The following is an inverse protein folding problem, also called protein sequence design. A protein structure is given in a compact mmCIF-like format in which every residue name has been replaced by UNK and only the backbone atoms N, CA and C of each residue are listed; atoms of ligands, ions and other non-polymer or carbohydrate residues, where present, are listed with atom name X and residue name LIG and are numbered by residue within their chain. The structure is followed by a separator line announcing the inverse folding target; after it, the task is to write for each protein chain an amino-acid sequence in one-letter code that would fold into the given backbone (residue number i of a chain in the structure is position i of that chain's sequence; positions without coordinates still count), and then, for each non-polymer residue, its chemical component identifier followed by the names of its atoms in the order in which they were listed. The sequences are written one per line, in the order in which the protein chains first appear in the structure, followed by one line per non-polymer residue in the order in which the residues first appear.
data_IF_508156576999
#
_entry.id   IF_508156576999
#
_cell.length_a   1.000
_cell.length_b   1.000
_cell.length_c   1.000
_cell.angle_alpha   90.00
_cell.angle_beta   90.00
_cell.angle_gamma   90.00
#
_symmetry.space_group_name_H-M   'P 1'
#
loop_
_entity.id
_entity.type
_entity.pdbx_description
1 polymer ?
#
# COMPACT_ATOMS: atom_id res chain seq x y z
N UNK A 1 7.80 26.88 18.61
CA UNK A 1 6.67 25.89 19.69
C UNK A 1 6.58 24.72 18.79
N UNK A 2 7.73 23.53 19.33
CA UNK A 2 7.80 22.36 18.95
C UNK A 2 6.58 21.84 19.49
N UNK A 3 5.58 20.90 18.60
CA UNK A 3 4.42 19.95 18.61
C UNK A 3 5.31 19.14 19.43
N UNK A 4 4.06 18.41 20.42
CA UNK A 4 4.81 17.25 21.08
C UNK A 4 4.00 15.85 19.85
N UNK A 5 5.35 15.59 19.82
CA UNK A 5 4.86 14.05 18.08
C UNK A 5 3.84 12.93 19.10
N UNK A 6 3.27 13.46 20.19
CA UNK A 6 2.29 12.21 20.71
C UNK A 6 0.40 13.06 20.25
N UNK A 7 1.05 14.25 20.68
CA UNK A 7 -0.40 15.02 20.61
C UNK A 7 -1.63 14.53 19.07
N UNK A 8 -1.06 14.08 18.00
CA UNK A 8 -2.17 13.72 16.91
C UNK A 8 -2.17 12.32 17.64
N UNK A 9 -2.23 11.36 17.90
CA UNK A 9 -2.22 10.11 18.73
C UNK A 9 -3.32 10.06 19.87
N UNK A 10 -3.26 11.34 20.68
CA UNK A 10 -4.08 11.70 21.13
C UNK A 10 -5.45 12.26 20.80
N UNK A 11 -5.28 13.20 20.12
CA UNK A 11 -6.36 13.48 19.21
C UNK A 11 -6.98 12.47 18.37
N UNK A 12 -6.24 11.94 17.61
CA UNK A 12 -7.27 10.75 16.74
C UNK A 12 -7.92 9.42 18.12
N UNK A 13 -7.12 9.19 18.76
CA UNK A 13 -7.63 8.37 19.70
C UNK A 13 -9.09 8.98 20.33
N UNK A 14 -8.74 10.33 21.11
CA UNK A 14 -10.35 10.79 20.97
C UNK A 14 -11.79 10.91 20.37
N UNK A 15 -11.19 10.80 18.71
CA UNK A 15 -12.44 10.81 18.01
C UNK A 15 -12.81 9.42 17.83
N UNK A 16 -11.48 8.31 17.65
CA UNK A 16 -11.65 6.95 17.58
C UNK A 16 -13.58 6.39 18.93
N UNK A 17 -12.99 6.72 19.83
CA UNK A 17 -13.62 6.72 20.88
C UNK A 17 -15.04 7.31 20.64
N UNK A 18 -15.19 8.71 20.37
CA UNK A 18 -16.39 8.92 20.53
C UNK A 18 -17.15 8.22 19.20
N UNK A 19 -16.47 7.47 18.13
CA UNK A 19 -17.24 6.83 17.08
C UNK A 19 -17.89 5.86 17.27
N UNK A 20 -17.23 5.31 18.63
CA UNK A 20 -17.28 3.64 19.05
C UNK A 20 -16.20 2.65 18.25
N UNK A 21 -15.13 3.28 17.27
CA UNK A 21 -14.23 2.30 16.65
C UNK A 21 -13.34 2.02 17.48
N UNK A 22 -12.96 1.06 16.68
CA UNK A 22 -11.13 0.46 17.52
C UNK A 22 -9.94 1.61 17.40
N UNK A 23 -8.87 1.40 18.73
CA UNK A 23 -8.19 1.81 18.36
C UNK A 23 -7.16 1.95 17.05
N UNK A 24 -6.71 3.15 16.84
CA UNK A 24 -6.24 3.03 15.58
C UNK A 24 -5.04 4.42 16.20
N UNK A 25 -3.57 4.45 15.78
CA UNK A 25 -2.54 5.15 15.78
C UNK A 25 -2.25 5.92 14.41
N UNK A 26 -1.78 7.22 14.58
CA UNK A 26 -1.19 7.76 13.27
C UNK A 26 -0.31 6.94 12.71
N UNK A 27 0.49 6.45 12.63
CA UNK A 27 1.21 5.69 12.13
C UNK A 27 0.33 4.18 10.40
N UNK A 28 -0.82 3.85 11.52
CA UNK A 28 -1.30 3.16 11.15
C UNK A 28 -2.37 3.91 9.76
N UNK A 29 -2.79 4.97 9.82
CA UNK A 29 -3.02 5.54 8.65
C UNK A 29 -1.73 5.70 7.94
N UNK A 30 -0.57 5.83 8.21
CA UNK A 30 0.54 5.90 7.14
C UNK A 30 0.76 4.33 6.59
N UNK A 31 0.34 3.36 7.49
CA UNK A 31 0.65 2.50 6.63
C UNK A 31 -0.88 1.96 5.54
N UNK A 32 -2.14 2.39 6.04
CA UNK A 32 -3.42 2.74 5.08
C UNK A 32 -3.08 3.05 3.85
N UNK A 33 -2.51 4.26 3.67
CA UNK A 33 -1.69 5.01 2.86
C UNK A 33 -1.10 4.40 2.28
N UNK A 34 -0.08 3.27 2.20
CA UNK A 34 0.99 2.88 1.81
C UNK A 34 0.32 1.43 0.59
N UNK A 35 -0.77 0.65 1.60
CA UNK A 35 -1.61 -0.19 0.84
C UNK A 35 -2.52 0.29 0.13
N UNK A 36 -3.30 1.65 -0.15
CA UNK A 36 -4.54 2.07 -0.76
C UNK A 36 -3.74 2.21 -1.87
N UNK A 37 -1.75 3.11 -2.24
CA UNK A 37 -1.43 3.19 -3.31
C UNK A 37 -1.13 2.21 -4.08
N UNK A 38 -0.60 1.17 -3.18
CA UNK A 38 -0.14 0.07 -3.47
C UNK A 38 -1.51 -1.17 -4.43
N UNK A 39 -2.04 -1.02 -4.00
CA UNK A 39 -3.33 -1.89 -4.44
C UNK A 39 -3.96 -1.07 -5.43
N UNK A 40 -3.49 0.47 -6.04
CA UNK A 40 -3.80 0.79 -7.08
C UNK A 40 -2.89 1.00 -8.15
N UNK A 41 -1.81 0.03 -8.01
CA UNK A 41 -0.76 0.07 -8.91
C UNK A 41 0.03 0.92 -9.16
N UNK A 42 0.18 2.21 -7.94
CA UNK A 42 1.20 3.02 -8.51
C UNK A 42 2.25 2.79 -7.96
N UNK A 43 3.45 3.18 -8.75
CA UNK A 43 4.91 2.36 -8.52
C UNK A 43 5.33 2.42 -7.43
N UNK A 44 5.80 1.49 -6.68
CA UNK A 44 6.62 1.06 -5.19
C UNK A 44 7.51 2.44 -5.04
N UNK A 45 8.45 2.66 -6.18
CA UNK A 45 9.61 3.81 -5.65
C UNK A 45 8.65 5.29 -5.38
N UNK A 46 7.64 5.21 -5.70
CA UNK A 46 6.91 6.41 -6.16
C UNK A 46 5.90 6.50 -4.25
N UNK A 47 5.81 5.53 -4.46
CA UNK A 47 4.96 5.33 -2.97
C UNK A 47 6.37 5.20 -1.63
N UNK A 48 7.48 4.78 -1.90
CA UNK A 48 8.38 4.87 -1.46
C UNK A 48 9.06 6.24 -0.90
N UNK A 49 9.06 6.64 -1.86
CA UNK A 49 9.79 8.17 -2.24
C UNK A 49 8.10 9.23 -1.20
N UNK A 50 7.07 9.29 -1.32
CA UNK A 50 5.92 9.46 -0.52
C UNK A 50 5.93 9.17 0.51
N UNK A 51 6.45 8.15 0.76
CA UNK A 51 6.41 7.69 2.15
C UNK A 51 7.66 8.37 3.17
N UNK A 52 8.61 8.86 2.29
CA UNK A 52 9.98 9.18 2.74
C UNK A 52 10.92 7.96 3.41
N UNK A 53 10.66 7.09 2.71
CA UNK A 53 11.74 5.79 3.06
C UNK A 53 13.01 5.93 2.51
N UNK A 54 14.07 6.07 3.14
CA UNK A 54 15.17 6.19 2.44
C UNK A 54 15.82 5.00 1.45
N UNK A 55 15.37 4.06 1.93
CA UNK A 55 15.08 2.82 0.75
C UNK A 55 14.17 1.82 0.17
N UNK A 56 13.33 2.05 -1.32
CA UNK A 56 12.17 1.54 -1.50
C UNK A 56 12.51 -0.01 -0.75
N UNK A 57 13.07 -0.62 -0.27
CA UNK A 57 13.28 -2.15 -0.33
C UNK A 57 12.42 -2.02 1.48
N UNK A 58 12.43 -0.82 1.92
CA UNK A 58 11.46 -0.70 3.38
C UNK A 58 9.99 -0.76 3.13
N UNK A 59 10.07 -0.24 2.06
CA UNK A 59 8.36 -0.24 1.44
C UNK A 59 8.45 -1.56 0.76
N UNK A 60 8.98 -2.11 0.23
CA UNK A 60 8.50 -3.64 -0.31
C UNK A 60 8.89 -4.79 0.61
N UNK A 61 9.32 -4.52 1.66
CA UNK A 61 9.24 -5.09 3.19
C UNK A 61 8.28 -5.28 3.48
N UNK A 62 7.49 -4.08 4.21
CA UNK A 62 6.50 -3.82 4.77
C UNK A 62 5.12 -4.27 4.25
N UNK A 63 5.32 -4.02 2.38
CA UNK A 63 3.77 -4.15 1.55
C UNK A 63 3.90 -5.21 0.66
N UNK A 64 4.92 -6.14 0.59
CA UNK A 64 5.24 -7.57 0.27
C UNK A 64 3.68 -8.33 0.12
N UNK A 65 2.90 -8.34 0.61
CA UNK A 65 1.27 -8.82 1.06
C UNK A 65 0.79 -8.56 0.13
N UNK A 66 0.67 -7.08 -0.20
CA UNK A 66 -0.09 -6.31 -1.31
C UNK A 66 0.04 -6.38 -2.47
N UNK A 67 1.21 -6.98 -2.70
CA UNK A 67 2.01 -6.95 -3.85
C UNK A 67 1.70 -8.42 -4.58
N UNK A 68 1.62 -9.53 -3.66
CA UNK A 68 1.07 -10.67 -3.69
C UNK A 68 0.51 -11.23 -4.91
N UNK A 69 -0.97 -10.26 -4.30
CA UNK A 69 -2.12 -9.86 -5.10
C UNK A 69 -2.25 -9.73 -6.87
N UNK A 70 -0.87 -8.95 -6.92
CA UNK A 70 -0.87 -7.82 -8.02
C UNK A 70 0.20 -9.22 -9.05
N UNK A 71 0.96 -9.99 -8.13
CA UNK A 71 1.62 -11.01 -8.82
C UNK A 71 1.26 -12.19 -9.27
N UNK A 72 -0.26 -12.84 -8.45
CA UNK A 72 -0.95 -13.42 -9.15
C UNK A 72 -1.52 -13.26 -10.75
N UNK A 73 -1.85 -12.46 -10.52
CA UNK A 73 -2.14 -11.60 -11.77
C UNK A 73 -1.61 -11.25 -13.00
N UNK A 74 -0.28 -11.43 -12.93
CA UNK A 74 0.96 -11.18 -13.80
C UNK A 74 1.34 -12.70 -14.29
N UNK A 75 0.77 -14.00 -14.09
CA UNK A 75 0.95 -15.35 -14.09
C UNK A 75 1.20 -15.03 -15.48
N UNK A 76 1.98 -15.05 -16.97
CA UNK A 76 1.50 -15.35 -17.95
C UNK A 76 1.57 -16.60 -18.44
N UNK A 77 0.45 -17.19 -18.72
CA UNK A 77 0.09 -18.90 -19.47
C UNK A 77 1.46 -18.61 -20.80
N UNK A 78 2.06 -19.41 -20.40
CA UNK A 78 3.19 -19.56 -21.89
C UNK A 78 2.26 -20.45 -23.05
N UNK A 79 1.13 -21.32 -22.64
CA UNK A 79 -0.03 -21.57 -23.81
C UNK A 79 -0.95 -20.51 -24.54
N UNK A 80 -0.96 -19.50 -23.91
CA UNK A 80 -1.67 -18.44 -24.65
C UNK A 80 -0.49 -17.67 -25.65
N UNK A 81 0.39 -17.29 -25.54
CA UNK A 81 1.52 -17.10 -26.44
C UNK A 81 1.57 -17.80 -27.90
N UNK A 82 1.37 -19.24 -27.25
CA UNK A 82 1.69 -20.39 -28.36
C UNK A 82 0.89 -20.39 -29.28
N UNK A 83 -0.72 -20.07 -28.96
CA UNK A 83 -1.69 -20.45 -29.38
C UNK A 83 -1.32 -19.91 -30.72
N UNK A 84 -1.95 -19.93 -31.96
CA UNK A 84 -1.83 -19.54 -33.76
C UNK A 84 -2.81 -18.45 -33.39
N UNK A 85 -2.43 -16.91 -33.53
CA UNK A 85 -3.17 -16.01 -33.43
C UNK A 85 -3.93 -16.33 -34.95
N UNK A 86 -5.66 -16.90 -35.08
CA UNK A 86 -6.25 -16.76 -36.17
C UNK A 86 -7.16 -15.24 -35.98
N UNK A 87 -6.33 -14.42 -36.68
CA UNK A 87 -6.95 -13.39 -37.25
C UNK A 87 -7.91 -13.63 -38.63
N UNK A 88 -8.82 -13.29 -37.99
CA UNK A 88 -9.84 -13.65 -38.87
C UNK A 88 -9.56 -12.98 -40.53
N UNK A 89 -9.88 -14.12 -41.27
CA UNK A 89 -10.30 -13.53 -42.98
C UNK A 89 -11.25 -12.83 -43.32
#
# INVERSE_FOLDING_TARGET
MALNPNSPNHALRRITQRLGLERVRVHDLRHSYGTLCLARRVPLEVVSERLGHANPTITLNRYRHVLEEERRGWVMNLEELVKPNRAKA
#
